data_IF_591082310071
#
_entry.id   IF_591082310071
#
_cell.length_a   1.000
_cell.length_b   1.000
_cell.length_c   1.000
_cell.angle_alpha   90.00
_cell.angle_beta   90.00
_cell.angle_gamma   90.00
#
_symmetry.space_group_name_H-M   'P 1'
#
loop_
_entity.id
_entity.type
_entity.pdbx_description
1 polymer ?
#
# COMPACT_ATOMS: atom_id res chain seq x y z
N UNK A 1 -18.35 2.60 -8.33
CA UNK A 1 -17.77 2.76 -9.17
C UNK A 1 -16.34 2.18 -9.46
N UNK A 2 -16.10 1.10 -10.04
CA UNK A 2 -14.90 0.47 -10.03
C UNK A 2 -13.96 0.78 -10.61
N UNK A 3 -12.63 1.07 -9.87
CA UNK A 3 -11.21 1.87 -10.53
C UNK A 3 -9.66 0.92 -11.34
N UNK A 4 -10.19 0.99 -12.67
CA UNK A 4 -9.37 0.38 -13.25
C UNK A 4 -8.13 1.00 -13.45
N UNK A 5 -7.17 0.69 -13.05
CA UNK A 5 -5.86 0.66 -13.36
C UNK A 5 -5.42 0.32 -14.40
N UNK A 6 -4.17 1.01 -14.91
CA UNK A 6 -3.55 0.44 -15.92
C UNK A 6 -2.44 0.06 -14.81
N UNK A 7 -1.68 -0.59 -15.76
CA UNK A 7 -0.02 -1.55 -14.64
C UNK A 7 1.13 -0.35 -14.30
N UNK A 8 0.84 0.38 -15.20
CA UNK A 8 1.73 1.78 -14.73
C UNK A 8 1.31 2.70 -13.39
N UNK A 9 0.13 2.72 -13.00
CA UNK A 9 -0.56 3.37 -12.19
C UNK A 9 -0.67 2.52 -11.01
N UNK A 10 -0.88 1.02 -11.32
CA UNK A 10 -0.71 0.44 -10.07
C UNK A 10 0.93 0.19 -9.33
N UNK A 11 1.51 -0.12 -10.27
CA UNK A 11 3.03 -0.17 -9.54
C UNK A 11 3.08 1.50 -9.13
N UNK A 12 2.79 2.79 -9.54
CA UNK A 12 3.01 3.81 -9.11
C UNK A 12 2.84 4.22 -7.75
N UNK A 13 1.31 3.44 -7.42
CA UNK A 13 0.58 3.37 -5.80
C UNK A 13 0.95 2.65 -5.15
N UNK A 14 1.53 1.47 -5.49
CA UNK A 14 1.99 0.39 -5.01
C UNK A 14 3.73 0.91 -4.41
N UNK A 15 4.30 1.70 -4.76
CA UNK A 15 5.56 2.55 -4.07
C UNK A 15 5.12 3.35 -3.41
N UNK A 16 4.18 4.38 -3.72
CA UNK A 16 3.61 5.14 -3.15
C UNK A 16 3.59 4.63 -1.39
N UNK A 17 2.65 3.63 -1.70
CA UNK A 17 2.12 3.04 -0.37
C UNK A 17 3.60 2.73 0.33
N UNK A 18 4.71 1.71 0.04
CA UNK A 18 5.17 1.44 0.66
C UNK A 18 6.51 2.47 0.87
N UNK A 19 6.72 3.55 0.35
CA UNK A 19 7.59 4.75 0.80
C UNK A 19 6.43 5.36 1.94
N UNK A 20 5.25 5.30 1.74
CA UNK A 20 4.80 5.96 3.08
C UNK A 20 4.63 5.24 4.47
N UNK A 21 4.29 3.74 3.79
CA UNK A 21 4.45 2.57 5.46
C UNK A 21 5.39 2.67 5.59
N UNK A 22 6.52 3.22 5.37
CA UNK A 22 8.19 3.32 5.92
C UNK A 22 8.23 4.39 6.78
N UNK A 23 7.91 5.69 5.71
CA UNK A 23 7.81 6.93 6.73
C UNK A 23 6.88 6.75 7.81
N UNK A 24 6.10 6.31 8.23
CA UNK A 24 4.82 5.88 9.08
C UNK A 24 5.34 4.96 10.02
N UNK A 25 6.13 3.47 10.09
CA UNK A 25 6.83 2.55 10.81
C UNK A 25 7.83 4.07 11.56
N UNK A 26 8.92 4.39 10.55
CA UNK A 26 9.66 5.35 11.36
C UNK A 26 9.31 6.34 12.10
N UNK A 27 7.85 6.78 12.01
CA UNK A 27 7.91 7.92 12.68
C UNK A 27 6.64 6.98 14.49
N UNK A 28 6.22 6.25 13.76
CA UNK A 28 5.63 5.72 15.41
C UNK A 28 6.85 4.69 16.12
N UNK A 29 8.17 4.37 15.75
CA UNK A 29 9.36 4.40 16.69
C UNK A 29 10.20 5.34 16.74
N UNK A 30 9.37 6.44 16.58
CA UNK A 30 10.36 7.86 17.42
C UNK A 30 9.38 8.69 18.01
N UNK A 31 7.92 8.52 18.05
CA UNK A 31 6.98 9.16 18.79
C UNK A 31 6.89 9.10 20.04
N UNK A 32 7.00 9.44 21.11
CA UNK A 32 6.65 9.33 22.66
C UNK A 32 5.15 9.19 23.46
N UNK A 33 4.60 9.95 22.41
CA UNK A 33 3.63 10.25 22.91
C UNK A 33 2.17 9.54 22.38
N UNK A 34 2.30 8.05 23.40
CA UNK A 34 0.96 7.08 23.34
C UNK A 34 0.04 7.41 22.18
N UNK A 35 -1.09 8.56 22.42
CA UNK A 35 -2.38 8.90 21.83
C UNK A 35 -1.82 9.14 20.44
N UNK A 36 -0.39 10.11 19.23
CA UNK A 36 -0.37 10.19 18.82
C UNK A 36 0.13 8.76 18.06
N UNK A 37 1.21 7.65 19.00
CA UNK A 37 1.75 6.65 18.07
C UNK A 37 0.04 5.69 17.58
N UNK A 38 -0.53 5.92 18.66
CA UNK A 38 -2.24 5.22 18.61
C UNK A 38 -2.56 5.04 17.00
N UNK A 39 -2.89 6.94 16.80
CA UNK A 39 -3.26 7.75 15.47
C UNK A 39 -2.12 6.89 14.79
N UNK A 40 -1.11 7.23 14.35
CA UNK A 40 -0.02 6.55 13.35
C UNK A 40 -0.46 5.15 13.06
N UNK A 41 -1.08 4.28 13.81
CA UNK A 41 -0.86 2.67 14.16
C UNK A 41 -1.89 2.60 13.38
N UNK A 42 -3.25 3.44 13.36
CA UNK A 42 -4.38 2.88 12.68
C UNK A 42 -4.17 4.05 11.33
N UNK A 43 -3.39 4.87 10.86
CA UNK A 43 -3.05 5.19 9.41
C UNK A 43 -2.66 4.22 8.72
N UNK A 44 -0.96 3.18 9.57
CA UNK A 44 -0.56 2.52 8.78
C UNK A 44 -1.25 1.31 8.57
N UNK A 45 -2.39 0.70 9.19
CA UNK A 45 -3.46 -0.43 8.99
C UNK A 45 -4.30 0.05 7.90
N UNK A 46 -5.03 1.15 7.66
CA UNK A 46 -5.97 1.68 6.56
C UNK A 46 -4.66 1.49 5.26
N UNK A 47 -3.78 2.22 5.60
CA UNK A 47 -2.59 1.87 3.91
C UNK A 47 -2.25 0.15 3.57
N UNK A 48 -1.98 -0.87 5.02
CA UNK A 48 -2.18 -1.97 4.66
C UNK A 48 -3.09 -2.81 4.04
N UNK A 49 -4.22 -2.35 4.34
CA UNK A 49 -5.65 -2.97 3.70
C UNK A 49 -5.52 -2.35 2.14
N UNK A 50 -5.19 -0.99 1.88
CA UNK A 50 -5.07 -0.45 0.58
C UNK A 50 -4.24 -1.37 -0.27
N UNK A 51 -2.50 -1.61 0.29
CA UNK A 51 -2.27 -2.07 -0.75
C UNK A 51 -2.44 -3.85 -0.50
N UNK A 52 -3.06 -4.35 0.41
CA UNK A 52 -3.77 -5.59 -0.20
C UNK A 52 -4.84 -5.65 -0.97
N UNK A 53 -5.59 -4.59 -1.44
CA UNK A 53 -6.55 -4.61 -2.28
C UNK A 53 -5.97 -4.42 -3.71
N UNK A 54 -4.86 -3.79 -3.59
CA UNK A 54 -3.97 -3.41 -4.66
C UNK A 54 -3.34 -4.61 -5.52
N UNK A 55 -3.00 -5.74 -4.23
CA UNK A 55 -2.24 -6.83 -4.89
C UNK A 55 -2.92 -7.69 -5.33
N UNK A 56 -4.29 -7.83 -4.88
CA UNK A 56 -5.37 -8.61 -5.11
C UNK A 56 -6.04 -8.37 -6.52
N UNK A 57 -5.66 -6.93 -6.93
CA UNK A 57 -5.99 -6.72 -8.31
C UNK A 57 -5.47 -7.09 -9.50
N UNK A 58 -3.61 -7.76 -9.10
CA UNK A 58 -2.85 -7.89 -9.96
C UNK A 58 -2.72 -10.02 -10.22
N UNK A 59 -3.69 -10.45 -9.67
CA UNK A 59 -4.13 -11.57 -10.38
C UNK A 59 -4.31 -11.85 -11.60
N UNK A 60 -3.74 -11.12 -12.99
CA UNK A 60 -3.30 -12.26 -14.16
C UNK A 60 -2.78 -10.96 -15.29
N UNK A 61 -1.91 -11.17 -15.77
CA UNK A 61 -2.01 -11.71 -17.06
C UNK A 61 -1.50 -13.24 -17.22
N UNK A 62 -2.08 -13.90 -18.01
CA UNK A 62 -1.80 -14.97 -18.25
C UNK A 62 -0.62 -14.69 -19.17
N UNK A 63 0.28 -15.42 -19.14
CA UNK A 63 1.66 -15.72 -20.08
C UNK A 63 1.43 -16.49 -21.47
N UNK A 64 0.22 -15.61 -22.45
CA UNK A 64 -0.04 -16.16 -23.21
C UNK A 64 1.46 -16.74 -24.29
N UNK A 65 1.21 -18.01 -24.52
CA UNK A 65 1.96 -18.72 -25.61
C UNK A 65 2.97 -18.20 -26.25
N UNK A 66 4.20 -17.85 -26.17
CA UNK A 66 5.41 -18.33 -27.36
C UNK A 66 5.83 -19.53 -27.55
N UNK A 67 5.37 -20.12 -28.30
CA UNK A 67 6.08 -21.28 -29.20
C UNK A 67 7.68 -21.96 -28.68
#
# INVERSE_FOLDING_TARGET
MQLDLKEKEKQYLENMLDQHLRELNWEISHTDNRDFRERLKDEEEVLRILQAKLEGQRKQPEIAMQI
#
